data_IF_973204916685
#
_entry.id   IF_973204916685
#
_cell.length_a   1.000
_cell.length_b   1.000
_cell.length_c   1.000
_cell.angle_alpha   90.00
_cell.angle_beta   90.00
_cell.angle_gamma   90.00
#
_symmetry.space_group_name_H-M   'P 1'
#
loop_
_entity.id
_entity.type
_entity.pdbx_description
1 polymer ?
#
# COMPACT_ATOMS: atom_id res chain seq x y z
N UNK A 1 0.99 -18.08 -1.02
CA UNK A 1 1.40 -18.94 -0.03
C UNK A 1 1.21 -18.51 1.41
N UNK A 2 1.99 -19.09 2.34
CA UNK A 2 1.36 -18.68 4.01
C UNK A 2 2.95 -19.09 4.67
N UNK A 3 3.42 -18.10 4.90
CA UNK A 3 4.83 -17.40 5.43
C UNK A 3 5.10 -18.57 6.48
N UNK A 4 4.50 -18.88 7.66
CA UNK A 4 4.09 -20.26 8.03
C UNK A 4 4.82 -21.43 8.35
N UNK A 5 4.39 -21.89 6.56
CA UNK A 5 4.76 -23.14 6.00
C UNK A 5 6.53 -23.17 5.59
N UNK A 6 6.54 -22.05 4.93
CA UNK A 6 7.73 -21.94 4.30
C UNK A 6 8.57 -22.00 5.45
N UNK A 7 8.66 -21.80 6.03
CA UNK A 7 9.92 -21.86 7.21
C UNK A 7 10.37 -23.74 7.85
N UNK A 8 9.31 -24.27 7.49
CA UNK A 8 9.47 -25.94 8.04
C UNK A 8 10.49 -26.27 6.76
N UNK A 9 10.57 -25.54 5.22
CA UNK A 9 11.41 -25.85 4.09
C UNK A 9 12.83 -25.54 4.48
N UNK A 10 13.21 -24.79 5.14
CA UNK A 10 15.12 -24.13 5.29
C UNK A 10 15.71 -25.75 5.87
N UNK A 11 15.28 -25.90 6.93
CA UNK A 11 16.39 -27.16 7.03
C UNK A 11 16.30 -28.71 6.07
N UNK A 12 15.70 -29.31 5.42
CA UNK A 12 15.69 -30.06 4.52
C UNK A 12 16.39 -29.85 3.19
N UNK A 13 16.37 -28.15 2.42
CA UNK A 13 17.05 -27.80 1.47
C UNK A 13 18.15 -27.26 2.38
N UNK A 14 18.68 -27.15 3.37
CA UNK A 14 19.95 -26.87 3.61
C UNK A 14 21.09 -28.32 3.92
N UNK A 15 20.37 -29.51 3.66
CA UNK A 15 20.94 -30.49 4.20
C UNK A 15 21.04 -31.17 2.73
N UNK A 16 19.77 -30.55 1.50
CA UNK A 16 19.95 -30.84 0.09
C UNK A 16 21.08 -30.37 -0.10
N UNK A 17 21.50 -29.30 -0.13
CA UNK A 17 22.62 -28.50 -0.85
C UNK A 17 24.05 -28.51 -0.06
N UNK A 18 23.78 -29.40 1.36
CA UNK A 18 25.37 -30.11 1.94
C UNK A 18 25.48 -31.02 1.43
N UNK A 19 24.60 -32.00 0.92
CA UNK A 19 24.75 -33.29 0.50
C UNK A 19 25.37 -33.23 -1.01
N UNK A 20 24.17 -31.93 -1.88
CA UNK A 20 24.82 -32.08 -3.36
C UNK A 20 25.07 -30.47 -3.56
N UNK A 21 26.50 -30.13 -3.48
CA UNK A 21 26.53 -28.26 -3.79
C UNK A 21 26.26 -28.03 -5.20
N UNK A 22 25.70 -29.43 -6.20
CA UNK A 22 25.41 -28.82 -7.31
C UNK A 22 24.28 -28.57 -7.52
N UNK A 23 22.86 -29.00 -6.39
CA UNK A 23 21.69 -29.16 -6.64
C UNK A 23 20.86 -27.68 -7.02
N UNK A 24 20.76 -27.13 -8.40
CA UNK A 24 20.85 -25.58 -8.42
C UNK A 24 18.95 -25.40 -7.99
N UNK A 25 18.02 -26.08 -8.38
CA UNK A 25 16.81 -25.87 -7.60
C UNK A 25 16.60 -26.07 -6.25
N UNK A 26 17.39 -26.81 -5.29
CA UNK A 26 17.50 -26.87 -4.04
C UNK A 26 18.00 -25.38 -3.35
N UNK A 27 19.28 -24.85 -4.22
CA UNK A 27 19.82 -23.53 -4.01
C UNK A 27 18.89 -22.46 -4.22
N UNK A 28 18.02 -22.39 -5.29
CA UNK A 28 17.35 -20.90 -6.03
C UNK A 28 15.98 -21.29 -4.88
N UNK A 29 15.44 -22.63 -4.26
CA UNK A 29 14.20 -22.55 -3.57
C UNK A 29 14.63 -22.38 -2.32
N UNK A 30 16.01 -22.39 -1.55
CA UNK A 30 16.59 -22.37 -0.24
C UNK A 30 16.72 -20.42 -0.68
N UNK A 31 16.98 -19.76 -1.69
CA UNK A 31 17.10 -18.58 -1.36
C UNK A 31 15.77 -17.35 -1.77
N UNK A 32 14.54 -18.23 -1.90
CA UNK A 32 13.17 -17.69 -1.79
C UNK A 32 12.60 -18.16 -0.70
N UNK A 33 12.94 -19.16 0.05
CA UNK A 33 12.36 -19.35 1.92
C UNK A 33 13.19 -18.32 2.34
N UNK A 34 14.91 -18.15 2.21
CA UNK A 34 15.23 -16.94 3.02
C UNK A 34 14.77 -15.46 2.82
N UNK A 35 14.30 -15.06 1.71
CA UNK A 35 13.68 -13.72 1.41
C UNK A 35 12.34 -13.76 2.15
N UNK A 36 11.83 -14.94 2.05
CA UNK A 36 10.28 -15.22 2.46
C UNK A 36 10.33 -14.65 3.98
N UNK A 37 11.37 -15.11 4.54
CA UNK A 37 11.71 -15.24 6.20
C UNK A 37 12.77 -14.08 6.11
N UNK A 38 12.26 -13.32 5.87
CA UNK A 38 13.47 -11.61 6.09
C UNK A 38 15.43 -12.24 5.84
N UNK A 39 15.58 -13.45 5.76
CA UNK A 39 16.90 -13.26 6.06
C UNK A 39 18.11 -13.29 4.60
N UNK A 40 17.72 -12.29 4.43
CA UNK A 40 18.42 -11.33 3.22
C UNK A 40 19.67 -11.70 2.74
N UNK A 41 20.66 -11.84 3.48
CA UNK A 41 21.89 -12.21 3.11
C UNK A 41 21.90 -13.75 3.15
N UNK A 42 21.20 -14.48 3.82
CA UNK A 42 21.55 -16.34 3.09
C UNK A 42 20.31 -16.33 1.97
N UNK A 43 19.62 -15.25 1.93
CA UNK A 43 18.88 -15.57 0.33
C UNK A 43 19.68 -15.31 -1.08
N UNK A 44 20.36 -14.05 -0.92
CA UNK A 44 21.36 -13.72 -1.83
C UNK A 44 22.19 -14.80 -1.65
N UNK A 45 23.44 -15.15 -0.75
CA UNK A 45 23.84 -15.98 -1.35
C UNK A 45 23.87 -17.44 -1.89
N UNK A 46 22.60 -18.08 -1.46
CA UNK A 46 21.46 -19.15 -2.16
C UNK A 46 21.41 -19.02 -3.29
N UNK A 47 21.07 -17.85 -3.79
CA UNK A 47 20.63 -17.67 -5.50
C UNK A 47 22.11 -17.07 -5.90
N UNK A 48 23.13 -16.73 -5.39
CA UNK A 48 24.31 -16.56 -5.99
C UNK A 48 25.18 -18.08 -6.14
N UNK A 49 24.69 -18.83 -5.18
CA UNK A 49 25.16 -20.09 -5.62
C UNK A 49 24.63 -21.00 -6.67
N UNK A 50 23.39 -20.76 -6.55
CA UNK A 50 22.45 -21.75 -7.96
C UNK A 50 22.88 -21.39 -8.94
N UNK A 51 22.78 -19.74 -9.17
CA UNK A 51 23.13 -19.02 -10.51
C UNK A 51 24.63 -19.46 -11.06
N UNK A 52 25.33 -19.10 -10.12
CA UNK A 52 26.77 -19.40 -10.34
C UNK A 52 27.07 -21.18 -10.85
N UNK A 53 26.45 -21.86 -10.47
CA UNK A 53 26.72 -23.31 -11.22
C UNK A 53 25.89 -23.35 -12.54
N UNK A 54 24.87 -22.85 -12.71
CA UNK A 54 24.13 -22.43 -14.55
C UNK A 54 23.32 -21.31 -14.61
N UNK A 55 24.36 -20.28 -15.33
CA UNK A 55 23.74 -19.40 -15.70
C UNK A 55 22.11 -18.94 -15.87
N UNK A 56 22.02 -19.66 -16.99
CA UNK A 56 20.40 -19.64 -17.59
C UNK A 56 19.40 -20.50 -16.58
N UNK A 57 20.12 -21.29 -15.48
CA UNK A 57 19.31 -22.52 -14.85
C UNK A 57 17.49 -22.53 -14.67
N UNK A 58 17.90 -20.48 -14.14
CA UNK A 58 15.97 -19.58 -14.13
C UNK A 58 16.36 -18.46 -13.97
N UNK A 59 16.21 -17.97 -15.38
CA UNK A 59 15.87 -16.62 -15.20
C UNK A 59 15.19 -15.60 -14.38
N UNK A 60 14.17 -16.25 -13.55
CA UNK A 60 13.39 -15.47 -12.62
C UNK A 60 14.40 -15.45 -11.73
N UNK A 61 15.23 -16.27 -11.04
CA UNK A 61 15.72 -16.53 -10.01
C UNK A 61 16.88 -15.03 -9.27
N UNK A 62 17.21 -14.16 -10.65
CA UNK A 62 17.79 -12.97 -11.18
C UNK A 62 16.60 -11.91 -10.13
N UNK A 63 15.40 -12.08 -10.29
CA UNK A 63 14.71 -10.97 -9.94
C UNK A 63 14.93 -11.51 -8.57
N UNK A 64 14.30 -12.60 -7.98
CA UNK A 64 14.39 -12.45 -6.83
C UNK A 64 15.83 -12.43 -6.16
N UNK A 65 17.11 -12.65 -6.43
CA UNK A 65 18.49 -12.03 -5.96
C UNK A 65 17.93 -10.55 -6.19
N UNK A 66 17.90 -10.29 -7.09
CA UNK A 66 17.64 -8.34 -6.83
C UNK A 66 16.91 -7.83 -5.32
N UNK A 67 15.93 -8.42 -5.08
CA UNK A 67 15.25 -8.35 -3.80
C UNK A 67 15.76 -8.37 -2.46
N UNK A 68 16.43 -9.54 -2.79
CA UNK A 68 18.07 -9.68 -1.57
C UNK A 68 18.82 -8.74 -1.60
N UNK A 69 19.70 -8.54 -2.51
CA UNK A 69 19.78 -6.85 -2.77
C UNK A 69 19.21 -5.60 -2.43
N UNK A 70 18.55 -5.27 -2.64
CA UNK A 70 17.53 -4.40 -2.61
C UNK A 70 17.70 -4.24 -0.93
N UNK A 71 16.96 -5.30 -0.48
CA UNK A 71 16.74 -5.28 0.99
C UNK A 71 17.94 -5.21 2.44
N UNK A 72 18.85 -5.50 1.35
CA UNK A 72 20.58 -5.09 2.20
C UNK A 72 20.94 -3.64 1.51
N UNK A 73 20.28 -3.32 1.07
CA UNK A 73 20.67 -1.27 0.45
C UNK A 73 21.58 -1.59 -0.64
N UNK A 74 21.88 -2.42 -1.32
CA UNK A 74 22.96 -3.00 -2.22
C UNK A 74 22.05 -2.68 -3.73
N UNK A 75 22.50 -1.22 -4.11
CA UNK A 75 21.45 -1.01 -4.93
C UNK A 75 22.62 -1.26 -6.34
N UNK A 76 23.30 -1.30 -6.28
CA UNK A 76 24.67 -1.61 -7.61
C UNK A 76 24.51 -3.44 -7.43
N UNK A 77 24.04 -3.68 -6.79
CA UNK A 77 23.60 -4.97 -6.50
C UNK A 77 22.36 -5.49 -7.73
N UNK A 78 21.18 -5.09 -6.88
CA UNK A 78 19.81 -4.67 -7.83
C UNK A 78 20.10 -4.58 -9.44
N UNK A 79 20.56 -3.50 -9.86
CA UNK A 79 21.19 -2.66 -11.04
C UNK A 79 21.69 -3.70 -11.94
N UNK A 80 22.68 -4.50 -11.38
CA UNK A 80 23.53 -5.58 -12.11
C UNK A 80 23.15 -6.79 -12.38
N UNK A 81 21.88 -6.71 -11.88
CA UNK A 81 21.33 -8.07 -11.80
C UNK A 81 20.20 -8.15 -12.46
N UNK A 82 19.10 -6.97 -12.10
CA UNK A 82 18.18 -6.96 -13.42
C UNK A 82 18.44 -6.92 -14.55
N UNK A 83 19.81 -6.09 -14.69
CA UNK A 83 19.79 -5.57 -16.12
C UNK A 83 20.16 -7.35 -16.13
N UNK A 84 21.08 -8.13 -15.71
CA UNK A 84 21.34 -8.98 -16.73
C UNK A 84 19.96 -9.92 -16.79
N UNK A 85 19.09 -9.75 -15.88
CA UNK A 85 17.83 -10.53 -15.99
C UNK A 85 17.45 -10.31 -17.35
N UNK A 86 17.39 -9.14 -17.74
CA UNK A 86 16.78 -8.15 -18.70
C UNK A 86 17.26 -8.42 -20.40
N UNK A 87 18.35 -9.19 -19.93
CA UNK A 87 18.90 -9.89 -21.32
C UNK A 87 18.77 -11.56 -21.92
N UNK A 88 17.58 -11.78 -20.89
CA UNK A 88 17.02 -13.35 -21.29
C UNK A 88 15.87 -13.46 -22.27
N UNK A 89 15.89 -14.64 -23.35
CA UNK A 89 14.73 -14.58 -23.73
C UNK A 89 13.67 -14.92 -23.41
N UNK A 90 12.33 -14.28 -23.80
CA UNK A 90 11.16 -15.00 -23.20
C UNK A 90 10.74 -14.64 -22.17
N UNK A 91 11.04 -13.30 -21.30
CA UNK A 91 11.00 -12.57 -20.59
C UNK A 91 9.37 -11.98 -20.21
N UNK A 92 8.33 -12.39 -19.42
CA UNK A 92 6.74 -11.52 -19.51
C UNK A 92 6.80 -10.27 -19.56
N UNK A 93 5.89 -9.60 -20.11
CA UNK A 93 6.12 -8.28 -20.43
C UNK A 93 5.66 -7.28 -18.80
N UNK A 94 5.28 -7.83 -17.58
CA UNK A 94 4.72 -7.39 -16.97
C UNK A 94 6.08 -7.22 -16.11
N UNK A 95 6.80 -9.10 -16.37
CA UNK A 95 7.95 -8.80 -15.15
C UNK A 95 9.00 -7.87 -15.77
N UNK A 96 9.25 -7.87 -17.03
CA UNK A 96 10.39 -6.89 -17.91
C UNK A 96 9.87 -5.41 -17.33
N UNK A 97 8.48 -5.18 -17.07
CA UNK A 97 8.29 -3.79 -16.92
C UNK A 97 8.71 -3.57 -15.38
N UNK A 98 8.53 -4.63 -14.54
CA UNK A 98 8.09 -4.55 -13.33
C UNK A 98 10.40 -4.35 -12.84
N UNK A 99 10.59 -4.97 -13.75
CA UNK A 99 12.47 -5.10 -13.47
C UNK A 99 12.94 -3.48 -13.97
N UNK A 100 12.47 -2.88 -15.30
CA UNK A 100 13.05 -1.41 -15.50
C UNK A 100 12.34 -0.76 -14.18
N UNK A 101 11.06 -0.68 -13.86
CA UNK A 101 10.69 0.33 -12.74
C UNK A 101 11.58 -0.04 -11.19
N UNK A 102 11.97 -1.46 -11.17
CA UNK A 102 13.11 -1.43 -9.57
C UNK A 102 14.08 -1.32 -10.30
N UNK A 103 14.75 -1.58 -11.39
CA UNK A 103 16.53 -0.56 -11.59
C UNK A 103 16.53 0.61 -11.25
N UNK A 104 14.89 1.63 -11.87
CA UNK A 104 14.78 2.75 -11.79
C UNK A 104 14.70 3.51 -10.16
N UNK A 105 13.94 2.49 -9.38
CA UNK A 105 13.93 2.80 -8.11
C UNK A 105 15.31 2.64 -7.53
N UNK A 106 16.42 1.42 -7.78
CA UNK A 106 17.62 1.14 -7.04
C UNK A 106 18.50 2.32 -7.95
N UNK A 107 18.20 3.07 -8.96
CA UNK A 107 19.15 4.25 -9.42
C UNK A 107 18.62 5.03 -8.30
N UNK A 108 17.23 5.67 -8.78
CA UNK A 108 16.97 6.50 -7.12
C UNK A 108 17.10 6.52 -6.29
N UNK A 109 17.22 5.53 -5.54
CA UNK A 109 17.93 5.14 -4.31
C UNK A 109 19.15 5.42 -3.65
N UNK A 110 20.27 4.66 -4.60
CA UNK A 110 21.61 5.07 -4.77
C UNK A 110 21.85 6.21 -4.60
N UNK A 111 21.29 7.47 -5.27
CA UNK A 111 21.16 8.93 -5.29
C UNK A 111 21.00 9.58 -4.34
N UNK A 112 20.05 8.89 -3.39
CA UNK A 112 19.14 9.72 -2.48
C UNK A 112 19.64 9.58 -1.02
N UNK A 113 20.36 8.19 -0.60
CA UNK A 113 21.27 7.67 0.04
C UNK A 113 22.44 9.12 0.65
N UNK A 114 22.87 9.11 -0.62
CA UNK A 114 24.39 10.22 -0.50
C UNK A 114 23.31 11.78 -0.16
N UNK A 115 22.12 11.56 0.04
CA UNK A 115 21.49 13.50 0.25
C UNK A 115 20.04 12.81 1.25
N UNK A 116 20.13 12.46 2.32
CA UNK A 116 19.07 12.57 3.09
C UNK A 116 18.72 14.05 3.25
N UNK A 117 17.01 13.69 3.34
CA UNK A 117 16.44 15.03 3.64
C UNK A 117 16.08 14.58 5.45
N UNK A 118 16.03 15.77 5.99
CA UNK A 118 15.34 15.30 7.17
C UNK A 118 13.79 14.94 7.55
N UNK A 119 14.01 13.90 8.09
CA UNK A 119 12.74 12.88 7.85
C UNK A 119 12.20 12.38 9.61
N UNK A 120 11.61 13.54 9.88
CA UNK A 120 10.72 13.39 11.77
C UNK A 120 9.87 13.72 11.78
N UNK A 121 8.90 12.83 11.28
CA UNK A 121 7.16 12.87 11.50
C UNK A 121 7.05 13.27 12.80
N UNK A 122 6.10 14.32 13.18
CA UNK A 122 5.45 14.85 14.23
C UNK A 122 4.24 14.34 14.43
N UNK A 123 4.24 14.01 15.32
CA UNK A 123 2.52 13.54 15.19
C UNK A 123 1.48 14.75 15.76
N UNK A 124 -0.05 14.80 14.93
CA UNK A 124 -0.93 15.70 14.79
C UNK A 124 -1.34 16.25 16.00
N UNK A 125 -1.12 15.38 16.86
CA UNK A 125 -1.22 15.36 18.68
C UNK A 125 -2.71 14.39 18.81
N UNK A 126 -3.27 14.23 20.11
CA UNK A 126 -3.85 13.37 20.97
C UNK A 126 -5.57 13.57 20.22
N UNK A 127 -5.60 14.85 19.74
CA UNK A 127 -6.57 15.29 18.92
C UNK A 127 -6.78 14.25 17.74
N UNK A 128 -6.21 14.03 17.26
CA UNK A 128 -6.25 13.16 15.94
C UNK A 128 -5.70 11.93 16.11
N UNK A 129 -4.47 11.93 16.28
CA UNK A 129 -4.09 10.36 16.80
C UNK A 129 -3.84 9.91 18.10
N UNK A 130 -4.63 8.33 18.23
CA UNK A 130 -5.42 7.95 19.14
C UNK A 130 -4.80 6.40 18.86
N UNK A 131 -4.83 5.89 19.92
CA UNK A 131 -5.00 3.77 19.68
C UNK A 131 -5.17 3.07 18.94
N UNK A 132 -6.15 4.13 18.10
CA UNK A 132 -7.11 3.55 16.82
C UNK A 132 -6.78 3.65 15.69
N UNK A 133 -6.96 3.53 14.94
CA UNK A 133 -6.54 3.05 13.21
C UNK A 133 -7.44 4.29 12.63
N UNK A 134 -6.28 5.61 12.48
CA UNK A 134 -6.84 6.68 11.93
C UNK A 134 -6.54 6.65 10.23
N UNK A 135 -7.48 7.03 9.05
CA UNK A 135 -6.58 6.78 7.67
C UNK A 135 -7.59 7.61 7.25
N UNK A 136 -7.19 7.37 5.34
CA UNK A 136 -7.92 8.46 4.63
C UNK A 136 -7.96 9.83 5.20
N UNK A 137 -6.41 10.46 5.73
CA UNK A 137 -6.74 11.90 6.06
C UNK A 137 -7.00 13.06 4.93
N UNK A 138 -8.06 13.61 4.74
CA UNK A 138 -8.11 14.96 3.87
C UNK A 138 -7.82 16.12 4.64
N UNK A 139 -7.23 17.31 4.32
CA UNK A 139 -6.73 18.23 4.91
C UNK A 139 -7.31 19.64 4.32
N UNK A 140 -8.30 20.52 4.84
CA UNK A 140 -8.82 21.60 4.22
C UNK A 140 -7.66 22.50 3.41
N UNK A 141 -8.01 23.34 2.16
CA UNK A 141 -6.44 24.18 2.25
C UNK A 141 -6.37 25.14 3.14
N UNK A 142 -7.38 25.63 3.58
CA UNK A 142 -6.96 26.63 4.81
C UNK A 142 -6.03 25.77 6.02
N UNK A 143 -5.85 24.69 6.28
CA UNK A 143 -4.88 24.04 7.27
C UNK A 143 -5.69 24.11 8.17
N UNK A 144 -6.99 24.36 8.62
CA UNK A 144 -7.79 24.39 9.57
C UNK A 144 -8.79 23.67 10.04
N UNK A 145 -9.12 22.67 9.26
CA UNK A 145 -9.91 21.07 9.42
C UNK A 145 -9.28 20.12 8.76
N UNK A 146 -9.49 18.93 9.58
CA UNK A 146 -8.91 17.89 9.16
C UNK A 146 -10.36 16.93 9.44
N UNK A 147 -10.18 15.94 7.96
CA UNK A 147 -11.68 15.18 7.70
C UNK A 147 -10.58 14.27 7.97
N UNK A 148 -10.87 12.65 8.33
CA UNK A 148 -10.37 11.49 8.10
C UNK A 148 -11.61 10.60 8.84
N UNK A 149 -10.69 9.25 8.47
CA UNK A 149 -11.64 7.73 9.18
C UNK A 149 -10.96 7.27 9.91
N UNK A 150 -11.95 6.91 11.32
CA UNK A 150 -11.31 6.07 12.43
C UNK A 150 -11.90 5.01 12.46
N UNK A 151 -11.53 3.65 12.65
CA UNK A 151 -11.68 2.90 13.04
C UNK A 151 -12.07 2.56 14.29
N UNK A 152 -13.20 2.58 14.92
CA UNK A 152 -14.04 2.53 16.12
C UNK A 152 -14.09 0.73 16.74
N UNK A 153 -13.22 0.02 17.36
CA UNK A 153 -13.21 -1.56 17.39
C UNK A 153 -11.96 -2.45 17.07
N UNK A 154 -11.88 -3.20 17.37
CA UNK A 154 -11.08 -4.33 16.73
C UNK A 154 -11.42 -5.63 15.88
N UNK A 155 -10.88 -6.08 14.72
CA UNK A 155 -10.74 -6.64 13.89
C UNK A 155 -11.60 -6.70 12.78
N UNK A 156 -11.98 -7.27 11.59
CA UNK A 156 -12.17 -7.38 10.07
C UNK A 156 -14.08 -6.43 10.27
N UNK A 157 -14.30 -6.35 11.37
CA UNK A 157 -15.96 -5.83 11.08
C UNK A 157 -16.03 -4.63 11.59
N UNK A 158 -14.94 -4.42 12.68
CA UNK A 158 -15.35 -3.17 13.12
C UNK A 158 -15.67 -1.90 12.20
N UNK A 159 -16.69 -0.97 12.66
CA UNK A 159 -16.95 -0.37 11.71
C UNK A 159 -16.30 1.14 11.99
N UNK A 160 -15.78 1.96 10.47
CA UNK A 160 -14.85 2.73 10.36
C UNK A 160 -16.31 4.24 9.66
N UNK A 161 -15.90 5.44 10.89
CA UNK A 161 -16.67 6.41 10.67
C UNK A 161 -15.79 7.58 10.65
N UNK A 162 -16.09 8.18 9.67
CA UNK A 162 -16.05 9.68 9.46
C UNK A 162 -15.88 10.84 10.89
N UNK A 163 -14.22 11.34 11.35
CA UNK A 163 -14.32 12.16 12.10
C UNK A 163 -13.74 13.41 11.32
N UNK A 164 -13.96 14.77 11.63
CA UNK A 164 -13.37 15.82 11.91
C UNK A 164 -12.70 16.58 13.05
N UNK A 165 -11.70 17.10 12.85
CA UNK A 165 -11.13 18.33 13.86
C UNK A 165 -10.78 19.47 13.43
N UNK A 166 -10.89 20.65 14.56
CA UNK A 166 -10.05 21.41 14.08
C UNK A 166 -8.99 22.23 14.43
N UNK A 167 -8.28 22.92 14.13
CA UNK A 167 -6.81 23.57 14.10
C UNK A 167 -6.92 24.73 15.31
N UNK A 168 -7.46 24.70 16.36
CA UNK A 168 -7.11 25.49 17.42
C UNK A 168 -6.45 25.98 17.90
N UNK A 169 -5.49 27.03 18.36
CA UNK A 169 -4.03 27.81 19.09
C UNK A 169 -3.22 26.75 19.18
N UNK A 170 -2.59 26.68 18.09
CA UNK A 170 -1.84 25.05 17.52
C UNK A 170 -1.67 24.01 17.58
N UNK A 171 -3.01 23.33 18.45
CA UNK A 171 -3.03 22.24 18.44
C UNK A 171 -4.53 21.76 17.55
N UNK A 172 -4.67 20.22 17.66
CA UNK A 172 -5.84 20.03 16.61
C UNK A 172 -6.73 19.24 17.91
N UNK A 173 -7.64 19.61 17.79
CA UNK A 173 -9.19 19.53 18.77
C UNK A 173 -9.37 18.31 19.28
N UNK A 174 -10.15 17.37 19.57
CA UNK A 174 -10.42 16.29 20.13
C UNK A 174 -11.70 16.10 18.73
N UNK A 175 -11.03 15.21 17.96
CA UNK A 175 -12.23 14.53 16.90
C UNK A 175 -13.30 14.07 17.20
N UNK A 176 -14.25 14.63 16.67
CA UNK A 176 -15.69 15.04 16.69
C UNK A 176 -16.35 13.37 15.43
N UNK A 177 -16.78 12.36 15.98
CA UNK A 177 -17.28 11.71 14.96
C UNK A 177 -18.64 12.28 14.40
N UNK A 178 -18.50 12.21 13.27
CA UNK A 178 -19.05 12.91 12.32
C UNK A 178 -21.13 12.89 12.26
N UNK A 179 -21.01 11.34 12.67
CA UNK A 179 -22.66 10.77 13.23
C UNK A 179 -23.83 11.07 11.85
N UNK A 180 -24.51 10.76 12.22
CA UNK A 180 -25.40 10.31 11.22
C UNK A 180 -25.99 11.77 11.01
N UNK A 181 -26.61 12.06 9.41
CA UNK A 181 -26.34 10.73 8.29
C UNK A 181 -25.41 10.77 7.86
N UNK A 182 -23.89 11.38 7.83
CA UNK A 182 -22.45 10.96 6.89
C UNK A 182 -22.16 9.07 7.69
N UNK A 183 -22.28 9.35 8.80
CA UNK A 183 -21.74 7.69 9.51
C UNK A 183 -23.11 7.14 9.39
N UNK A 184 -23.56 5.56 9.43
CA UNK A 184 -23.91 4.44 9.19
C UNK A 184 -23.89 3.12 9.43
N UNK A 185 -24.32 2.19 10.13
CA UNK A 185 -24.33 1.20 10.54
C UNK A 185 -23.56 -0.26 9.33
N UNK A 186 -23.20 1.01 8.21
CA UNK A 186 -23.08 -0.11 6.96
C UNK A 186 -21.36 0.09 6.71
N UNK A 187 -20.56 -0.46 6.20
CA UNK A 187 -19.36 -0.21 5.82
C UNK A 187 -19.68 1.44 5.26
N UNK A 188 -19.04 2.40 5.59
CA UNK A 188 -18.96 4.08 4.79
C UNK A 188 -17.28 3.92 4.82
N UNK A 189 -16.50 4.43 3.98
CA UNK A 189 -15.39 4.82 3.86
C UNK A 189 -14.59 5.27 2.30
N UNK A 190 -13.35 5.76 2.35
CA UNK A 190 -12.50 6.13 1.41
C UNK A 190 -13.66 7.09 1.50
N UNK A 191 -12.92 8.46 1.80
CA UNK A 191 -13.37 9.65 2.31
C UNK A 191 -12.37 10.79 1.04
N UNK A 192 -13.30 11.33 0.18
CA UNK A 192 -12.46 12.26 -0.11
C UNK A 192 -13.42 13.74 -0.58
N UNK A 193 -13.19 15.10 -0.02
CA UNK A 193 -13.54 16.24 0.34
C UNK A 193 -12.97 17.07 -1.00
N UNK A 194 -13.77 18.70 -0.72
CA UNK A 194 -13.26 19.40 -1.51
C UNK A 194 -12.23 20.00 -0.59
N UNK A 195 -11.72 21.48 -1.63
CA UNK A 195 -11.16 21.97 -0.93
C UNK A 195 -11.45 23.07 0.49
N UNK A 196 -12.94 23.50 0.28
CA UNK A 196 -13.47 24.33 1.19
C UNK A 196 -13.71 23.26 2.54
N UNK A 197 -13.80 22.20 2.17
CA UNK A 197 -14.32 21.05 3.17
C UNK A 197 -15.93 20.47 3.40
N UNK A 198 -16.58 21.62 2.12
CA UNK A 198 -17.85 21.60 2.37
C UNK A 198 -18.59 20.67 1.26
N UNK A 199 -17.60 19.97 0.87
CA UNK A 199 -18.39 18.61 -0.30
C UNK A 199 -17.61 17.40 0.00
N UNK A 200 -18.43 16.20 0.38
CA UNK A 200 -18.03 14.91 0.30
C UNK A 200 -18.06 14.01 -0.21
N UNK A 201 -17.19 13.22 -0.69
CA UNK A 201 -17.47 12.10 -1.71
C UNK A 201 -16.75 10.94 -1.32
N UNK A 202 -17.69 9.88 -1.03
CA UNK A 202 -17.14 8.57 0.09
C UNK A 202 -18.13 7.41 -0.88
N UNK A 203 -17.23 6.08 -0.85
CA UNK A 203 -17.93 4.77 -0.57
C UNK A 203 -18.84 4.19 0.50
N UNK A 204 -19.81 3.39 -0.29
CA UNK A 204 -20.58 3.06 0.88
C UNK A 204 -21.26 1.80 0.85
N UNK A 205 -21.99 1.26 1.68
CA UNK A 205 -22.23 -0.39 1.32
C UNK A 205 -23.92 0.05 1.79
N UNK A 206 -24.57 1.58 2.10
CA UNK A 206 -25.80 1.67 2.65
C UNK A 206 -26.62 0.70 1.23
N UNK A 207 -28.00 0.10 1.89
CA UNK A 207 -29.16 -0.55 1.38
C UNK A 207 -29.72 0.88 0.23
N UNK A 208 -30.07 0.42 -0.52
CA UNK A 208 -30.99 1.07 -1.95
C UNK A 208 -29.67 1.68 -2.73
N UNK A 209 -28.90 0.65 -2.68
CA UNK A 209 -27.32 1.42 -3.69
C UNK A 209 -27.67 0.09 -5.17
N UNK A 210 -26.71 0.31 -6.43
CA UNK A 210 -26.71 -0.15 -7.30
C UNK A 210 -25.23 -1.58 -7.73
N UNK A 211 -24.40 -1.69 -6.48
CA UNK A 211 -23.46 -2.41 -6.47
C UNK A 211 -23.06 -2.85 -4.94
N UNK A 212 -22.06 -3.37 -5.01
CA UNK A 212 -21.57 -3.84 -3.46
C UNK A 212 -21.41 -2.73 -2.34
N UNK A 213 -20.92 -1.92 -3.26
CA UNK A 213 -20.49 -0.68 -2.31
C UNK A 213 -20.44 0.40 -3.66
N UNK A 214 -21.18 1.26 -3.43
CA UNK A 214 -21.28 2.45 -4.37
C UNK A 214 -20.69 4.23 -3.96
N UNK A 215 -20.69 4.77 -4.42
CA UNK A 215 -20.30 6.20 -4.64
C UNK A 215 -21.25 6.93 -4.07
N UNK A 216 -21.29 7.74 -3.11
CA UNK A 216 -22.10 8.57 -2.67
C UNK A 216 -21.33 10.11 -2.20
N UNK A 217 -22.67 10.97 -2.40
CA UNK A 217 -22.01 12.66 -2.26
C UNK A 217 -22.80 13.35 -0.82
N UNK A 218 -22.06 14.29 -0.38
CA UNK A 218 -22.48 14.74 0.38
C UNK A 218 -22.10 16.33 0.47
N UNK A 219 -23.37 17.24 1.13
CA UNK A 219 -22.77 18.49 1.28
C UNK A 219 -22.58 19.15 2.30
N UNK A 220 -21.88 19.85 3.09
CA UNK A 220 -22.42 21.03 4.23
C UNK A 220 -23.06 21.76 4.44
N UNK A 221 -24.43 22.35 4.63
CA UNK A 221 -25.22 23.47 4.82
C UNK A 221 -25.55 24.08 5.80
N UNK A 222 -25.08 25.46 6.16
CA UNK A 222 -25.51 26.28 7.56
C UNK A 222 -24.65 25.22 8.31
N UNK A 223 -23.35 25.08 8.02
CA UNK A 223 -22.51 23.95 9.11
C UNK A 223 -22.88 22.80 9.51
N UNK A 224 -24.20 21.86 8.70
CA UNK A 224 -24.52 20.60 8.90
C UNK A 224 -24.37 19.73 7.33
N UNK A 225 -23.92 18.23 7.85
CA UNK A 225 -23.89 17.62 6.47
C UNK A 225 -25.40 17.08 6.31
N UNK A 226 -25.77 17.08 4.92
CA UNK A 226 -26.87 16.44 4.45
C UNK A 226 -26.85 15.61 4.35
N UNK A 227 -28.21 14.77 3.92
CA UNK A 227 -28.26 13.33 3.78
C UNK A 227 -27.66 13.01 2.75
N UNK A 228 -26.58 12.15 2.77
CA UNK A 228 -26.27 11.76 1.52
C UNK A 228 -27.20 11.06 0.30
N UNK A 229 -26.91 11.37 -1.04
CA UNK A 229 -27.05 10.77 -2.21
C UNK A 229 -26.46 9.93 -2.78
N UNK A 230 -26.80 8.93 -3.28
CA UNK A 230 -26.23 7.69 -3.80
C UNK A 230 -26.02 8.97 -5.47
N UNK A 231 -24.31 8.23 -6.00
CA UNK A 231 -24.24 8.96 -7.54
C UNK A 231 -24.99 8.57 -8.85
N UNK A 232 -25.97 7.47 -8.67
CA UNK A 232 -26.79 6.56 -9.63
C UNK A 232 -25.64 6.24 -10.27
N UNK A 233 -26.32 5.14 -11.46
CA UNK A 233 -25.84 3.99 -12.45
C UNK A 233 -24.96 4.60 -13.51
N UNK A 234 -24.71 5.90 -13.28
CA UNK A 234 -23.89 5.88 -14.65
C UNK A 234 -22.46 6.28 -13.91
N UNK A 235 -22.27 6.46 -12.55
CA UNK A 235 -21.18 6.32 -11.81
C UNK A 235 -20.86 5.10 -11.25
N UNK A 236 -22.01 4.77 -10.78
CA UNK A 236 -21.66 2.95 -10.25
C UNK A 236 -21.99 2.13 -10.72
N UNK A 237 -21.78 0.64 -10.48
CA UNK A 237 -21.94 -0.06 -11.11
C UNK A 237 -22.38 -1.30 -10.41
N UNK A 238 -22.85 -2.75 -10.48
CA UNK A 238 -22.93 -3.80 -9.69
C UNK A 238 -21.86 -4.22 -8.71
N UNK A 239 -20.41 -4.11 -8.90
CA UNK A 239 -19.30 -4.15 -8.40
C UNK A 239 -18.83 -3.20 -7.04
N UNK A 240 -17.64 -3.68 -7.00
CA UNK A 240 -17.32 -2.34 -6.23
C UNK A 240 -16.71 -1.17 -6.25
N UNK A 241 -17.36 0.42 -6.54
CA UNK A 241 -16.81 0.80 -6.62
C UNK A 241 -16.40 1.76 -5.51
N UNK A 242 -15.30 2.35 -5.20
CA UNK A 242 -14.99 2.98 -3.81
C UNK A 242 -13.35 4.30 -4.60
N UNK A 243 -12.51 4.25 -3.87
CA UNK A 243 -11.61 5.23 -3.47
C UNK A 243 -11.88 6.14 -4.53
N UNK A 244 -12.92 7.02 -4.04
CA UNK A 244 -13.42 8.43 -4.54
C UNK A 244 -12.03 9.53 -4.71
N UNK A 245 -11.67 10.25 -5.65
CA UNK A 245 -10.97 11.38 -5.28
C UNK A 245 -10.99 12.54 -6.17
N UNK A 246 -11.32 13.50 -5.29
CA UNK A 246 -11.77 15.15 -6.41
C UNK A 246 -10.84 15.99 -6.78
N UNK A 247 -10.42 15.81 -8.03
CA UNK A 247 -9.42 17.15 -8.21
C UNK A 247 -9.69 18.61 -7.44
N UNK A 248 -8.54 18.76 -7.32
CA UNK A 248 -8.43 20.02 -6.65
C UNK A 248 -9.36 21.18 -7.11
N UNK A 249 -9.97 21.31 -8.31
CA UNK A 249 -10.96 21.95 -9.32
C UNK A 249 -12.17 22.06 -8.64
N UNK A 250 -12.42 20.93 -8.29
CA UNK A 250 -13.87 20.07 -7.47
C UNK A 250 -14.58 19.64 -8.89
N UNK A 251 -14.23 19.53 -10.11
CA UNK A 251 -14.81 19.46 -11.62
C UNK A 251 -14.18 17.89 -11.97
N UNK A 252 -13.40 17.45 -11.28
CA UNK A 252 -13.23 15.70 -12.23
C UNK A 252 -13.05 14.62 -10.85
N UNK A 253 -13.79 13.93 -10.75
CA UNK A 253 -13.59 12.54 -9.68
C UNK A 253 -13.20 11.31 -10.58
N UNK A 254 -11.89 10.80 -9.95
CA UNK A 254 -11.61 9.64 -10.11
C UNK A 254 -11.93 8.25 -8.91
N UNK A 255 -12.43 7.15 -9.66
CA UNK A 255 -12.63 5.90 -8.72
C UNK A 255 -11.71 4.98 -9.12
N UNK A 256 -12.12 3.46 -8.90
CA UNK A 256 -12.24 2.67 -9.37
C UNK A 256 -12.70 1.21 -8.49
#
# INVERSE_FOLDING_TARGET
MNAGENAKAIAPLEQAVAEDEIFIDAWLLLGEVYNDQEQWEKGKTAFEKGIALKEDCRSSAYYFLAQSYWNLDDYDGVIATLTKYLTFPGIPDDWAMKSKLFIADAKFAKEAVKHPVPFNPIAVGSGVNTDRLEMFPYLTADEKTILFMRRDGEGKSANEDFYESHYVDSTWTVAKNLGSPLNSDYQDGAISVTEQGTEMYFASSRMGGYGNVDIYYSQKKNGAWQTPINLGKRINTPAWDSQPTISADGKTLYFA
#
